data_IF_973209883717
#
_entry.id   IF_973209883717
#
_cell.length_a   1.000
_cell.length_b   1.000
_cell.length_c   1.000
_cell.angle_alpha   90.00
_cell.angle_beta   90.00
_cell.angle_gamma   90.00
#
_symmetry.space_group_name_H-M   'P 1'
#
loop_
_entity.id
_entity.type
_entity.pdbx_description
1 polymer ?
#
# COMPACT_ATOMS: atom_id res chain seq x y z
N UNK A 1 4.90 14.39 -19.68
CA UNK A 1 5.97 14.42 -18.81
C UNK A 1 6.83 13.51 -18.89
N UNK A 2 7.93 13.25 -19.79
CA UNK A 2 8.74 11.92 -19.45
C UNK A 2 9.81 12.09 -18.41
N UNK A 3 10.44 12.89 -17.90
CA UNK A 3 11.42 13.38 -17.13
C UNK A 3 10.58 12.80 -15.53
N UNK A 4 9.52 12.87 -15.23
CA UNK A 4 8.87 12.36 -13.96
C UNK A 4 8.65 10.56 -14.03
N UNK A 5 8.88 9.99 -15.27
CA UNK A 5 9.25 8.86 -15.36
C UNK A 5 10.07 8.06 -15.22
N UNK A 6 11.67 8.83 -15.00
CA UNK A 6 12.61 8.09 -15.34
C UNK A 6 13.51 8.43 -14.23
N UNK A 7 13.32 9.44 -12.75
CA UNK A 7 13.55 9.70 -11.91
C UNK A 7 13.39 8.71 -10.91
N UNK A 8 14.69 8.13 -10.11
CA UNK A 8 14.22 7.09 -9.21
C UNK A 8 13.83 8.55 -7.71
N UNK A 9 12.77 8.37 -7.34
CA UNK A 9 12.37 9.13 -5.85
C UNK A 9 13.46 8.83 -4.73
N UNK A 10 14.03 9.31 -3.76
CA UNK A 10 14.55 8.18 -2.69
C UNK A 10 13.80 8.79 -1.54
N UNK A 11 12.62 9.25 -1.68
CA UNK A 11 11.98 10.06 -0.42
C UNK A 11 10.37 9.80 -0.20
N UNK A 12 10.30 8.45 -0.28
CA UNK A 12 8.69 8.42 0.48
C UNK A 12 9.36 7.14 1.30
N UNK A 13 9.30 6.58 2.74
CA UNK A 13 9.27 5.42 3.16
C UNK A 13 7.78 4.87 2.72
N UNK A 14 7.99 3.69 2.35
CA UNK A 14 6.90 3.32 1.87
C UNK A 14 6.09 3.07 3.33
N UNK A 15 4.59 3.93 2.98
CA UNK A 15 3.99 3.46 4.26
C UNK A 15 3.80 2.24 4.85
N UNK A 16 4.32 2.09 5.88
CA UNK A 16 4.04 0.68 7.14
C UNK A 16 1.90 0.16 6.57
N UNK A 17 2.01 -0.94 6.47
CA UNK A 17 0.51 -1.26 5.64
C UNK A 17 -0.14 -0.40 7.17
N UNK A 18 0.00 -0.34 8.18
CA UNK A 18 -0.92 0.10 9.67
C UNK A 18 -1.09 2.02 9.33
N UNK A 19 0.10 2.65 8.55
CA UNK A 19 -0.04 4.25 8.30
C UNK A 19 -0.93 4.11 7.24
N UNK A 20 -0.56 3.22 6.05
CA UNK A 20 -1.83 3.11 4.39
C UNK A 20 -3.34 2.78 5.07
N UNK A 21 -3.61 1.92 6.48
CA UNK A 21 -4.78 1.46 6.20
C UNK A 21 -5.61 2.56 6.99
N UNK A 22 -4.67 3.51 8.16
CA UNK A 22 -5.47 4.38 8.87
C UNK A 22 -5.84 5.68 8.24
N UNK A 23 -4.86 5.57 6.83
CA UNK A 23 -5.74 6.84 5.60
C UNK A 23 -6.11 6.17 5.07
N UNK A 24 -6.98 5.10 4.61
CA UNK A 24 -7.95 4.64 4.14
C UNK A 24 -9.60 4.79 5.12
N UNK A 25 -9.14 4.31 6.70
CA UNK A 25 -10.19 4.99 6.97
C UNK A 25 -10.50 5.94 7.31
N UNK A 26 -9.17 6.96 7.81
CA UNK A 26 -9.51 8.28 7.67
C UNK A 26 -10.42 9.01 6.39
N UNK A 27 -10.38 8.46 5.25
CA UNK A 27 -10.63 9.19 3.75
C UNK A 27 -12.10 7.85 3.89
N UNK A 28 -12.41 7.43 4.57
CA UNK A 28 -14.09 6.36 4.75
C UNK A 28 -14.98 7.42 4.40
N UNK A 29 -16.20 6.73 3.58
CA UNK A 29 -17.13 8.30 3.29
C UNK A 29 -16.49 8.87 2.55
N UNK A 30 -15.58 9.86 2.47
CA UNK A 30 -15.00 10.80 1.56
C UNK A 30 -14.83 10.30 0.29
N UNK A 31 -13.76 9.67 0.42
CA UNK A 31 -13.03 9.11 -1.24
C UNK A 31 -13.12 7.42 -1.55
N UNK A 32 -13.15 6.88 0.11
CA UNK A 32 -13.56 5.61 -0.39
C UNK A 32 -14.84 5.00 0.26
N UNK A 33 -15.08 4.37 -0.87
CA UNK A 33 -17.19 3.49 0.14
C UNK A 33 -16.99 2.74 1.17
N UNK A 34 -17.44 3.29 2.27
CA UNK A 34 -17.38 2.51 4.03
C UNK A 34 -17.55 1.21 3.57
N UNK A 35 -18.14 0.56 3.10
CA UNK A 35 -18.55 -0.86 2.77
C UNK A 35 -17.48 -1.57 2.03
N UNK A 36 -16.54 -0.80 1.32
CA UNK A 36 -15.74 -1.32 0.88
C UNK A 36 -14.37 -1.38 1.77
N UNK A 37 -14.24 -0.28 2.45
CA UNK A 37 -13.19 -0.01 3.85
C UNK A 37 -13.15 -1.29 4.64
N UNK A 38 -14.36 -1.67 5.39
CA UNK A 38 -15.45 -3.01 5.99
C UNK A 38 -14.52 -4.07 5.12
N UNK A 39 -14.64 -4.17 3.94
CA UNK A 39 -14.57 -5.57 2.98
C UNK A 39 -13.04 -5.58 3.40
N UNK A 40 -12.26 -4.67 3.20
CA UNK A 40 -10.72 -4.19 2.99
C UNK A 40 -9.77 -4.79 4.38
N UNK A 41 -10.74 -4.88 5.54
CA UNK A 41 -10.49 -5.28 7.10
C UNK A 41 -10.76 -6.68 7.01
N UNK A 42 -11.84 -6.86 6.24
CA UNK A 42 -11.76 -8.74 6.59
C UNK A 42 -10.91 -9.27 6.03
N UNK A 43 -10.47 -8.89 4.85
CA UNK A 43 -9.71 -9.81 4.05
C UNK A 43 -8.00 -9.44 4.17
N UNK A 44 -7.90 -8.12 4.77
CA UNK A 44 -6.65 -7.53 5.52
C UNK A 44 -5.41 -8.61 6.08
N UNK A 45 -5.67 -10.05 6.57
CA UNK A 45 -5.42 -11.44 6.82
C UNK A 45 -4.59 -11.65 5.59
N UNK A 46 -4.60 -11.95 4.95
CA UNK A 46 -5.08 -12.93 3.60
C UNK A 46 -3.88 -11.80 2.87
N UNK A 47 -4.57 -10.49 2.41
CA UNK A 47 -3.54 -9.45 2.17
C UNK A 47 -1.78 -9.39 2.47
N UNK A 48 -2.13 -9.66 3.92
CA UNK A 48 -1.19 -9.42 4.90
C UNK A 48 -0.16 -10.62 4.51
N UNK A 49 -0.52 -11.92 4.75
CA UNK A 49 0.08 -13.48 4.10
C UNK A 49 0.84 -13.35 2.81
N UNK A 50 -0.18 -12.71 1.75
CA UNK A 50 0.56 -12.40 0.50
C UNK A 50 1.34 -11.57 0.18
N UNK A 51 1.75 -10.23 1.25
CA UNK A 51 2.37 -9.46 1.31
C UNK A 51 3.51 -10.45 1.66
N UNK A 52 3.52 -10.77 2.44
CA UNK A 52 4.64 -11.85 3.42
C UNK A 52 5.18 -12.21 2.13
N UNK A 53 4.19 -13.47 1.88
CA UNK A 53 5.34 -14.58 0.71
C UNK A 53 5.84 -14.11 -0.05
N UNK A 54 5.73 -12.57 -1.15
CA UNK A 54 5.85 -11.93 -1.72
C UNK A 54 7.03 -11.00 -1.53
N UNK A 55 7.39 -11.12 0.19
CA UNK A 55 8.62 -10.10 0.14
C UNK A 55 9.89 -10.08 -0.24
N UNK A 56 9.87 -10.90 -0.96
CA UNK A 56 11.27 -11.81 -1.78
C UNK A 56 11.37 -11.24 -3.46
N UNK A 57 11.34 -10.32 -3.90
CA UNK A 57 12.04 -10.13 -5.09
C UNK A 57 12.78 -8.48 -5.33
N UNK A 58 13.21 -7.57 -4.22
CA UNK A 58 13.52 -6.54 -4.74
C UNK A 58 15.26 -6.87 -4.88
N UNK A 59 15.85 -7.76 -5.91
CA UNK A 59 16.65 -7.94 -6.35
C UNK A 59 17.93 -7.15 -6.28
N UNK A 60 18.90 -7.30 -5.21
CA UNK A 60 20.18 -6.55 -5.22
C UNK A 60 20.39 -6.91 -6.50
N UNK A 61 20.90 -5.36 -6.88
CA UNK A 61 21.73 -4.70 -7.84
C UNK A 61 22.79 -5.25 -7.49
N UNK A 62 23.56 -6.31 -8.40
CA UNK A 62 25.38 -6.21 -7.52
C UNK A 62 25.85 -6.06 -9.77
#
# INVERSE_FOLDING_TARGET
MFDALTTERPYKNAWSVKEAVALIDEESGKHFNPSLVSILHEVMPEILDIKEQYAEAQQADN
#
